data_IF_337518204657
#
_entry.id   IF_337518204657
#
_cell.length_a   1.000
_cell.length_b   1.000
_cell.length_c   1.000
_cell.angle_alpha   90.00
_cell.angle_beta   90.00
_cell.angle_gamma   90.00
#
_symmetry.space_group_name_H-M   'P 1'
#
loop_
_entity.id
_entity.type
_entity.pdbx_description
1 polymer ?
#
# COMPACT_ATOMS: atom_id res chain seq x y z
N UNK A 1 24.19 17.49 -9.72
CA UNK A 1 22.75 17.04 -9.91
C UNK A 1 22.74 15.44 -10.46
N UNK A 2 23.05 15.00 -11.39
CA UNK A 2 23.42 13.76 -11.72
C UNK A 2 23.93 12.52 -11.12
N UNK A 3 25.02 13.37 -10.65
CA UNK A 3 26.02 12.45 -9.73
C UNK A 3 25.07 12.11 -8.98
N UNK A 4 24.02 12.83 -8.14
CA UNK A 4 23.64 12.29 -7.05
C UNK A 4 22.65 11.70 -7.06
N UNK A 5 21.64 12.03 -8.34
CA UNK A 5 20.52 11.17 -8.81
C UNK A 5 20.76 9.74 -9.33
N UNK A 6 22.09 9.96 -10.42
CA UNK A 6 22.39 8.24 -10.66
C UNK A 6 22.49 7.12 -9.46
N UNK A 7 23.48 7.38 -8.47
CA UNK A 7 23.67 6.32 -7.44
C UNK A 7 22.01 6.07 -7.16
N UNK A 8 20.80 6.87 -6.41
CA UNK A 8 19.97 6.40 -6.20
C UNK A 8 18.92 5.88 -6.95
N UNK A 9 18.99 6.35 -8.58
CA UNK A 9 18.29 5.22 -9.32
C UNK A 9 18.99 3.93 -9.40
N UNK A 10 20.39 3.71 -9.15
CA UNK A 10 20.57 2.63 -9.29
C UNK A 10 20.23 1.72 -8.16
N UNK A 11 20.35 2.74 -7.23
CA UNK A 11 20.11 1.99 -5.89
C UNK A 11 18.87 1.18 -5.98
N UNK A 12 17.55 2.02 -6.13
CA UNK A 12 16.25 1.64 -6.25
C UNK A 12 15.67 0.40 -7.35
N UNK A 13 16.70 0.91 -8.47
CA UNK A 13 16.59 -0.61 -9.66
C UNK A 13 17.04 -1.66 -9.18
N UNK A 14 18.14 -1.63 -8.62
CA UNK A 14 18.90 -2.98 -7.98
C UNK A 14 17.43 -3.75 -6.46
N UNK A 15 17.12 -2.86 -6.15
CA UNK A 15 16.44 -3.17 -5.01
C UNK A 15 15.07 -3.57 -5.47
N UNK A 16 14.50 -2.86 -6.56
CA UNK A 16 13.51 -3.16 -7.09
C UNK A 16 12.83 -4.43 -7.00
N UNK A 17 13.90 -5.47 -7.55
CA UNK A 17 13.81 -6.54 -7.70
C UNK A 17 13.63 -7.70 -6.66
N UNK A 18 13.87 -6.91 -5.41
CA UNK A 18 13.84 -7.58 -4.42
C UNK A 18 12.78 -7.47 -3.49
N UNK A 19 11.96 -6.22 -4.10
CA UNK A 19 11.20 -5.76 -2.88
C UNK A 19 9.98 -6.52 -2.86
N UNK A 20 9.47 -6.80 -1.31
CA UNK A 20 8.85 -8.27 -1.17
C UNK A 20 7.14 -7.74 -2.30
N UNK A 21 6.93 -6.13 -2.26
CA UNK A 21 5.37 -5.66 -2.50
C UNK A 21 5.30 -5.76 -4.22
N UNK A 22 7.02 -5.77 -5.02
CA UNK A 22 6.95 -6.20 -6.63
C UNK A 22 6.85 -8.17 -6.89
N UNK A 23 7.23 -8.94 -6.14
CA UNK A 23 7.22 -10.23 -6.82
C UNK A 23 5.91 -10.53 -6.40
N UNK A 24 4.98 -10.10 -6.10
CA UNK A 24 3.42 -10.28 -5.79
C UNK A 24 2.84 -8.74 -6.29
N UNK A 25 2.67 -8.15 -7.24
CA UNK A 25 1.69 -6.97 -7.28
C UNK A 25 -0.04 -7.20 -7.19
N UNK A 26 -0.34 -7.37 -5.99
CA UNK A 26 -1.78 -7.82 -5.90
C UNK A 26 -2.23 -6.51 -5.00
N UNK A 27 -3.48 -5.92 -5.54
CA UNK A 27 -4.25 -5.09 -5.30
C UNK A 27 -4.08 -4.78 -3.49
N UNK A 28 -3.95 -5.41 -2.75
CA UNK A 28 -3.97 -5.85 -1.29
C UNK A 28 -2.65 -5.78 -0.80
N UNK A 29 -1.41 -5.74 -1.76
CA UNK A 29 0.27 -5.34 -1.78
C UNK A 29 0.55 -4.21 -2.05
N UNK A 30 0.11 -4.12 -2.82
CA UNK A 30 0.25 -2.58 -4.07
C UNK A 30 0.08 -1.88 -3.03
N UNK A 31 -1.75 -1.45 -2.47
CA UNK A 31 -2.06 -0.87 -1.27
C UNK A 31 -1.10 -0.66 -0.16
N UNK A 32 -1.35 -1.86 0.72
CA UNK A 32 -0.44 -1.75 1.56
C UNK A 32 0.74 -0.81 1.88
N UNK A 33 1.68 -1.35 1.02
CA UNK A 33 3.40 -1.08 0.85
C UNK A 33 2.82 0.60 0.09
N UNK A 34 2.10 0.93 -0.21
CA UNK A 34 1.76 2.58 -0.28
C UNK A 34 1.37 3.28 0.44
N UNK A 35 0.61 2.82 1.22
CA UNK A 35 0.40 3.27 2.61
C UNK A 35 1.32 3.66 3.24
N UNK A 36 2.32 2.43 3.48
CA UNK A 36 3.33 2.13 4.46
C UNK A 36 4.59 3.35 4.10
N UNK A 37 4.51 2.96 2.49
CA UNK A 37 5.34 3.99 1.95
C UNK A 37 5.79 5.64 2.42
N UNK A 38 4.03 6.10 2.43
CA UNK A 38 3.86 7.50 2.49
C UNK A 38 5.02 7.80 4.02
N UNK A 39 5.82 9.06 4.07
CA UNK A 39 6.59 9.41 4.86
C UNK A 39 7.36 8.49 5.29
N UNK A 40 7.94 7.24 5.05
CA UNK A 40 8.85 6.30 5.83
C UNK A 40 9.44 5.69 4.63
N UNK A 41 10.89 5.64 4.83
CA UNK A 41 12.02 4.72 4.22
C UNK A 41 11.49 3.44 3.70
N UNK A 42 12.00 3.26 2.47
CA UNK A 42 11.95 1.85 1.74
C UNK A 42 12.84 1.04 3.07
N UNK A 43 13.90 1.01 3.75
CA UNK A 43 14.29 0.10 4.48
C UNK A 43 13.52 -0.20 5.43
N UNK A 44 12.74 0.56 6.32
CA UNK A 44 12.45 0.61 7.65
C UNK A 44 11.17 -0.28 6.36
N UNK A 45 10.45 0.29 5.83
CA UNK A 45 8.92 -0.56 5.43
C UNK A 45 9.06 -2.09 5.58
N UNK A 46 10.36 -2.23 4.94
CA UNK A 46 10.47 -3.60 4.30
C UNK A 46 9.75 -4.59 5.73
N UNK A 47 10.83 -4.54 6.48
CA UNK A 47 10.56 -5.43 7.92
C UNK A 47 9.03 -5.12 8.72
N UNK A 48 8.11 -4.06 8.56
CA UNK A 48 6.99 -4.14 8.87
C UNK A 48 5.98 -4.92 7.56
N UNK A 49 6.42 -4.48 6.31
CA UNK A 49 5.62 -5.20 5.25
C UNK A 49 5.71 -6.97 5.46
N UNK A 50 6.49 -7.06 5.78
CA UNK A 50 6.58 -8.30 5.83
C UNK A 50 6.34 -9.17 6.99
N UNK A 51 5.95 -8.55 8.55
CA UNK A 51 5.18 -8.88 9.35
C UNK A 51 3.74 -8.59 9.50
N UNK A 52 3.53 -7.55 8.91
CA UNK A 52 2.54 -7.52 8.60
C UNK A 52 1.41 -8.17 7.67
N UNK A 53 1.89 -8.92 6.84
CA UNK A 53 1.78 -9.28 5.91
C UNK A 53 1.15 -11.01 6.42
N UNK A 54 2.18 -11.30 7.70
CA UNK A 54 2.41 -12.44 7.66
C UNK A 54 1.06 -12.70 8.92
N UNK A 55 1.00 -11.68 9.39
CA UNK A 55 -0.15 -11.68 10.56
C UNK A 55 -1.56 -11.47 9.44
N UNK A 56 -1.84 -10.69 8.60
CA UNK A 56 -2.81 -9.93 7.83
C UNK A 56 -2.62 -10.41 6.76
N UNK A 57 -2.66 -11.85 6.49
CA UNK A 57 -2.65 -11.99 4.97
C UNK A 57 -3.74 -11.09 3.98
N UNK A 58 -4.73 -11.05 3.94
CA UNK A 58 -5.74 -10.38 3.14
C UNK A 58 -6.40 -9.34 3.78
N UNK A 59 -7.24 -8.60 2.85
CA UNK A 59 -8.03 -7.76 3.39
C UNK A 59 -9.67 -8.18 4.43
N UNK A 60 -9.61 -9.39 4.32
CA UNK A 60 -10.36 -9.54 5.57
C UNK A 60 -9.87 -9.84 6.64
N UNK A 61 -8.98 -10.31 6.77
CA UNK A 61 -8.06 -10.20 7.85
C UNK A 61 -7.58 -9.05 8.59
N UNK A 62 -7.54 -7.96 7.57
CA UNK A 62 -7.27 -6.67 8.16
C UNK A 62 -8.59 -5.99 9.19
N UNK A 63 -9.70 -6.30 7.91
CA UNK A 63 -10.87 -5.71 8.49
C UNK A 63 -11.40 -6.25 9.75
N UNK A 64 -11.02 -7.38 10.27
CA UNK A 64 -11.27 -8.49 11.53
C UNK A 64 -10.55 -8.03 12.27
N UNK A 65 -9.45 -7.46 12.16
CA UNK A 65 -8.13 -7.59 13.69
C UNK A 65 -8.69 -6.42 14.80
N UNK A 66 -8.29 -6.40 15.94
CA UNK A 66 -8.57 -5.65 16.39
C UNK A 66 -7.98 -4.52 16.52
N UNK A 67 -7.91 -3.19 16.76
CA UNK A 67 -7.47 -1.77 16.95
C UNK A 67 -6.45 -2.01 17.42
N UNK A 68 -5.99 -2.60 18.55
CA UNK A 68 -4.92 -2.58 19.48
C UNK A 68 -3.96 -3.69 19.15
N UNK A 69 -4.81 -4.71 18.42
CA UNK A 69 -3.36 -5.17 17.40
C UNK A 69 -2.86 -4.76 16.18
N UNK A 70 -3.74 -4.12 15.24
CA UNK A 70 -3.30 -3.49 14.41
C UNK A 70 -2.08 -2.38 14.36
N UNK A 71 -2.84 -1.55 15.42
CA UNK A 71 -1.45 -0.17 16.01
C UNK A 71 -0.36 -1.59 16.55
N UNK A 72 -0.58 -2.50 17.14
CA UNK A 72 1.22 -2.86 17.84
C UNK A 72 1.89 -3.21 16.63
N UNK A 73 1.50 -3.85 15.28
CA UNK A 73 1.64 -3.84 14.18
C UNK A 73 2.51 -2.94 13.14
N UNK A 74 1.84 -1.58 13.50
CA UNK A 74 2.44 -0.44 12.73
C UNK A 74 3.11 0.44 14.15
N UNK A 75 3.70 0.09 15.01
CA UNK A 75 4.36 0.36 16.32
C UNK A 75 5.81 0.81 15.46
N UNK A 76 6.13 1.96 15.32
CA UNK A 76 7.44 2.39 14.88
C UNK A 76 7.51 3.22 13.86
N UNK A 77 6.33 3.15 12.81
CA UNK A 77 6.32 3.41 11.79
C UNK A 77 5.91 5.03 11.52
N UNK A 78 4.69 5.20 13.09
CA UNK A 78 4.42 6.70 13.04
C UNK A 78 3.03 6.97 12.32
N UNK A 79 2.68 8.26 12.66
CA UNK A 79 1.15 8.97 11.80
C UNK A 79 -0.13 7.75 11.68
N UNK A 80 -0.13 6.94 13.15
CA UNK A 80 -0.98 5.78 13.58
C UNK A 80 -2.46 6.11 12.50
N UNK A 81 -3.37 7.38 12.36
CA UNK A 81 -4.20 7.27 11.39
C UNK A 81 -4.18 6.52 9.83
N UNK A 82 -2.97 6.45 9.82
CA UNK A 82 -2.84 5.88 8.39
C UNK A 82 -3.72 4.39 8.63
N UNK A 83 -3.29 3.42 9.60
CA UNK A 83 -3.39 2.20 10.15
C UNK A 83 -4.79 1.93 10.44
N UNK A 84 -5.54 2.95 10.92
CA UNK A 84 -6.59 3.19 11.26
C UNK A 84 -7.52 3.56 10.10
N UNK A 85 -7.19 4.39 8.93
CA UNK A 85 -8.20 4.19 7.73
C UNK A 85 -7.69 2.87 7.35
N UNK A 86 -6.67 2.44 7.12
CA UNK A 86 -6.34 1.44 6.17
C UNK A 86 -7.56 0.36 6.64
N UNK A 87 -7.38 0.06 8.06
CA UNK A 87 -8.98 -1.18 8.40
C UNK A 87 -9.74 -0.69 8.27
N UNK A 88 -10.73 0.85 7.88
CA UNK A 88 -11.96 1.70 7.75
C UNK A 88 -12.13 0.77 6.21
N UNK A 89 -10.98 1.36 5.43
CA UNK A 89 -11.08 0.80 4.18
C UNK A 89 -11.11 -0.59 3.55
N UNK A 90 -10.19 -1.41 4.54
CA UNK A 90 -10.23 -3.12 4.61
C UNK A 90 -12.23 -3.16 4.72
N UNK A 91 -12.91 -2.67 6.20
CA UNK A 91 -14.15 -2.98 6.22
C UNK A 91 -14.69 -2.89 4.87
N UNK A 92 -14.75 -1.33 4.59
CA UNK A 92 -15.96 -0.68 3.42
C UNK A 92 -15.60 -2.14 1.93
N UNK A 93 -14.64 -2.52 1.79
CA UNK A 93 -13.94 -3.28 0.37
C UNK A 93 -15.08 -4.88 1.13
N UNK A 94 -14.70 -5.16 2.49
CA UNK A 94 -15.75 -6.42 2.80
C UNK A 94 -16.85 -6.16 2.65
N UNK A 95 -17.27 -4.58 3.02
CA UNK A 95 -18.85 -4.73 3.06
C UNK A 95 -19.66 -4.45 1.91
N UNK A 96 -18.85 -3.74 1.35
CA UNK A 96 -19.34 -3.17 -0.76
C UNK A 96 -19.06 -3.90 -1.48
N UNK A 97 -17.79 -4.61 -1.53
CA UNK A 97 -17.48 -5.24 -2.56
C UNK A 97 -17.37 -6.73 -2.12
N UNK A 98 -17.72 -7.49 -0.95
CA UNK A 98 -17.30 -8.77 -0.95
C UNK A 98 -16.18 -9.03 -0.71
N UNK A 99 -15.21 -8.57 -0.38
CA UNK A 99 -13.84 -8.62 -0.15
C UNK A 99 -13.03 -8.88 -1.79
N UNK A 100 -13.99 -8.20 -2.31
CA UNK A 100 -12.91 -7.93 -3.83
C UNK A 100 -12.89 -6.93 -3.92
N UNK A 101 -11.45 -6.40 -4.77
CA UNK A 101 -11.06 -4.86 -4.62
C UNK A 101 -11.26 -4.19 -5.87
N UNK A 102 -11.94 -3.10 -5.60
CA UNK A 102 -12.54 -2.39 -7.17
C UNK A 102 -11.46 -1.81 -7.62
N UNK A 103 -11.99 -1.85 -9.26
CA UNK A 103 -10.82 -1.98 -10.04
C UNK A 103 -10.84 -1.05 -10.94
N UNK A 104 -11.71 0.24 -10.37
CA UNK A 104 -11.81 1.54 -10.96
C UNK A 104 -10.58 2.82 -9.83
N UNK A 105 -9.90 3.63 -10.43
CA UNK A 105 -9.36 4.67 -9.83
C UNK A 105 -10.21 5.66 -8.79
N UNK A 106 -12.01 6.06 -9.30
CA UNK A 106 -12.70 6.88 -8.96
C UNK A 106 -13.27 5.68 -7.68
N UNK A 107 -13.33 4.58 -7.50
CA UNK A 107 -13.59 3.65 -6.32
C UNK A 107 -12.50 3.77 -5.21
N UNK A 108 -11.35 3.20 -5.55
CA UNK A 108 -10.40 3.65 -5.18
C UNK A 108 -10.48 4.95 -4.26
N UNK A 109 -10.65 5.88 -5.03
CA UNK A 109 -10.29 7.30 -4.22
C UNK A 109 -11.49 7.58 -3.12
N UNK A 110 -12.90 6.97 -3.42
CA UNK A 110 -13.35 7.02 -2.39
C UNK A 110 -13.31 6.27 -1.05
N UNK A 111 -11.75 5.57 -1.27
CA UNK A 111 -11.46 4.92 0.30
C UNK A 111 -11.26 5.83 0.95
N UNK A 112 -11.59 5.44 2.75
CA UNK A 112 -10.56 6.07 3.67
C UNK A 112 -9.16 6.20 3.33
N UNK A 113 -8.51 7.10 3.78
CA UNK A 113 -7.36 7.45 3.25
C UNK A 113 -6.48 7.38 2.03
N UNK A 114 -7.43 7.14 1.09
CA UNK A 114 -6.69 7.19 -0.37
C UNK A 114 -6.79 8.38 -0.88
N UNK A 115 -5.74 8.98 -1.30
CA UNK A 115 -5.62 9.73 -2.20
C UNK A 115 -5.03 9.60 -3.61
N UNK A 116 -5.05 10.55 -4.49
CA UNK A 116 -5.42 9.97 -6.25
C UNK A 116 -3.66 9.21 -6.34
N UNK A 117 -2.87 9.54 -5.84
CA UNK A 117 -1.76 8.90 -6.04
C UNK A 117 -1.58 7.40 -5.73
N UNK A 118 -2.42 7.36 -4.53
CA UNK A 118 -2.58 5.46 -3.99
C UNK A 118 -3.36 5.31 -4.42
N UNK A 119 -4.36 5.82 -5.43
CA UNK A 119 -5.24 4.74 -6.09
C UNK A 119 -4.76 4.83 -7.60
N UNK A 120 -4.24 5.77 -7.94
CA UNK A 120 -3.33 5.58 -9.50
C UNK A 120 -2.19 4.04 -9.20
N UNK A 121 -1.98 4.50 -8.67
CA UNK A 121 -0.55 3.68 -8.02
C UNK A 121 -1.21 1.78 -7.93
N UNK A 122 -2.33 2.06 -7.45
CA UNK A 122 -2.89 0.66 -7.19
C UNK A 122 -3.71 -0.01 -8.37
N UNK A 123 -4.18 1.44 -9.17
CA UNK A 123 -5.29 0.72 -10.30
C UNK A 123 -4.10 0.79 -11.55
N UNK A 124 -2.60 1.52 -11.75
CA UNK A 124 -2.28 0.81 -12.66
C UNK A 124 -1.09 -0.33 -12.56
N UNK A 125 -0.66 -0.23 -11.18
CA UNK A 125 0.62 -1.28 -10.98
C UNK A 125 -0.88 -2.90 -10.81
N UNK A 126 -1.72 -3.01 -10.23
CA UNK A 126 -2.04 -4.09 -9.89
C UNK A 126 -3.36 -4.21 -11.10
N UNK A 127 -3.86 -3.30 -11.44
CA UNK A 127 -4.66 -3.65 -12.53
C UNK A 127 -4.79 -3.18 -14.31
N UNK A 128 -3.71 -2.40 -13.72
CA UNK A 128 -3.28 -2.06 -15.11
C UNK A 128 -3.63 -1.08 -15.88
N UNK A 129 -3.76 -0.10 -15.11
CA UNK A 129 -4.75 0.99 -15.94
C UNK A 129 -4.06 2.66 -16.05
N UNK A 130 -4.29 2.46 -17.27
CA UNK A 130 -2.77 3.64 -17.84
C UNK A 130 -3.44 4.94 -17.40
N UNK A 131 -4.79 5.34 -17.19
CA UNK A 131 -5.25 6.80 -16.87
C UNK A 131 -4.18 7.20 -15.38
N UNK A 132 -4.27 6.10 -14.46
CA UNK A 132 -3.43 6.38 -13.47
C UNK A 132 -1.95 6.85 -13.46
N UNK A 133 -1.54 6.02 -14.37
CA UNK A 133 0.07 6.12 -14.68
C UNK A 133 0.03 7.60 -15.16
N UNK A 134 -0.92 8.36 -15.87
CA UNK A 134 -0.83 9.47 -16.65
C UNK A 134 -1.81 10.39 -15.36
N UNK A 135 -1.92 10.30 -14.64
CA UNK A 135 -2.08 11.33 -13.46
C UNK A 135 -1.43 11.31 -12.18
N UNK A 136 -0.45 10.14 -11.90
CA UNK A 136 0.51 10.44 -11.41
C UNK A 136 2.06 11.03 -11.40
N UNK A 137 1.76 11.87 -12.66
CA UNK A 137 2.30 12.88 -13.56
C UNK A 137 2.35 14.45 -13.16
#
# INVERSE_FOLDING_TARGET
>A
MKEIVKPLMQWYAKHARTLPWRSDPTPYHVWLSEIMLQQTRVEAVIGYYDRFLEELPDVQSLAAVSEERLLKLWEGLGYYNRARNLQKAAVQICEQYQGKFPESYEEWLALPGIGAYTAGAVTSIAFGKKEAAVDGN
#
